data_IF_263744052959
#
_entry.id   IF_263744052959
#
_cell.length_a   1.000
_cell.length_b   1.000
_cell.length_c   1.000
_cell.angle_alpha   90.00
_cell.angle_beta   90.00
_cell.angle_gamma   90.00
#
_symmetry.space_group_name_H-M   'P 1'
#
loop_
_entity.id
_entity.type
_entity.pdbx_description
1 polymer ?
#
# COMPACT_ATOMS: atom_id res chain seq x y z
N UNK A 1 25.11 15.86 -8.68
CA UNK A 1 24.52 15.55 -9.90
C UNK A 1 22.44 14.97 -10.01
N UNK A 2 22.19 15.05 -11.04
CA UNK A 2 20.23 14.57 -10.88
C UNK A 2 20.67 12.92 -10.69
N UNK A 3 19.50 12.41 -10.65
CA UNK A 3 19.28 10.84 -10.73
C UNK A 3 18.43 10.64 -11.50
N UNK A 4 18.30 9.48 -12.14
CA UNK A 4 17.97 9.16 -13.65
C UNK A 4 16.76 9.57 -13.69
N UNK A 5 15.33 9.16 -12.41
CA UNK A 5 14.01 9.63 -12.10
C UNK A 5 14.33 11.15 -12.48
N UNK A 6 14.75 12.06 -11.78
CA UNK A 6 14.64 13.23 -12.01
C UNK A 6 15.08 13.97 -13.51
N UNK A 7 15.89 13.15 -13.94
CA UNK A 7 16.44 13.41 -15.35
C UNK A 7 14.66 13.03 -16.41
N UNK A 8 14.53 11.80 -16.31
CA UNK A 8 13.29 11.10 -16.98
C UNK A 8 12.30 12.76 -16.58
N UNK A 9 12.01 12.69 -15.52
CA UNK A 9 10.68 13.91 -15.29
C UNK A 9 10.94 15.45 -15.82
N UNK A 10 12.30 15.79 -16.13
CA UNK A 10 13.02 16.58 -16.60
C UNK A 10 12.47 16.53 -18.39
N UNK A 11 12.75 15.26 -18.97
CA UNK A 11 12.07 15.99 -20.11
C UNK A 11 10.53 15.36 -20.51
N UNK A 12 10.18 14.97 -19.45
CA UNK A 12 8.47 14.93 -19.33
C UNK A 12 8.27 16.43 -19.22
N UNK A 13 9.00 17.32 -18.39
CA UNK A 13 8.23 18.53 -17.99
C UNK A 13 8.64 19.44 -19.43
N UNK A 14 9.68 19.18 -19.98
CA UNK A 14 9.84 19.80 -21.17
C UNK A 14 8.72 19.60 -22.50
N UNK A 15 7.97 19.25 -22.11
CA UNK A 15 7.57 19.06 -23.56
C UNK A 15 6.01 19.72 -23.02
N UNK A 16 5.74 19.98 -22.25
CA UNK A 16 4.58 20.97 -21.17
C UNK A 16 5.05 22.18 -21.79
N UNK A 17 4.35 22.60 -22.99
CA UNK A 17 4.48 24.66 -23.21
C UNK A 17 4.04 25.38 -22.03
N UNK A 18 3.20 24.81 -20.98
CA UNK A 18 2.79 25.53 -19.97
C UNK A 18 3.31 26.37 -18.92
N UNK A 19 3.82 27.64 -18.66
CA UNK A 19 4.50 28.47 -18.02
C UNK A 19 4.43 28.21 -16.39
N UNK A 20 5.39 28.04 -16.11
CA UNK A 20 5.64 27.86 -14.59
C UNK A 20 5.54 29.44 -13.88
N UNK A 21 3.91 29.28 -13.03
CA UNK A 21 3.69 30.69 -12.10
C UNK A 21 3.90 30.16 -10.78
N UNK A 22 4.26 31.13 -10.18
CA UNK A 22 3.89 31.41 -8.47
C UNK A 22 2.77 31.63 -8.30
N UNK A 23 2.10 30.54 -7.37
CA UNK A 23 0.89 30.76 -6.79
C UNK A 23 0.65 31.33 -5.05
N UNK A 24 0.08 31.88 -4.81
CA UNK A 24 -0.04 32.45 -3.55
C UNK A 24 -0.75 31.53 -3.12
N UNK A 25 -0.42 31.22 -1.35
CA UNK A 25 -0.77 29.89 -0.61
C UNK A 25 -2.07 30.07 -0.33
N UNK A 26 -3.00 31.52 -0.41
CA UNK A 26 -4.26 31.92 -0.13
C UNK A 26 -4.83 31.04 -1.35
N UNK A 27 -4.46 31.22 -2.87
CA UNK A 27 -4.62 30.91 -3.82
C UNK A 27 -4.59 29.01 -4.52
N UNK A 28 -3.81 28.76 -2.92
CA UNK A 28 -4.08 27.07 -3.09
C UNK A 28 -4.53 26.29 -2.28
N UNK A 29 -5.70 26.54 -1.83
CA UNK A 29 -6.73 26.22 -1.15
C UNK A 29 -7.05 24.62 -1.47
N UNK A 30 -7.19 24.28 -2.62
CA UNK A 30 -8.01 23.41 -3.05
C UNK A 30 -7.01 21.95 -2.93
N UNK A 31 -5.81 23.15 -3.61
CA UNK A 31 -4.25 21.94 -3.52
C UNK A 31 -4.22 21.30 -2.25
N UNK A 32 -4.34 22.70 -1.17
CA UNK A 32 -3.66 22.15 -0.21
C UNK A 32 -5.32 21.28 0.32
N UNK A 33 -6.42 21.56 0.57
CA UNK A 33 -7.27 20.20 0.84
C UNK A 33 -7.10 19.16 0.18
N UNK A 34 -6.54 19.25 -0.74
CA UNK A 34 -6.49 17.77 -1.20
C UNK A 34 -5.38 16.65 -1.49
N UNK A 35 -4.18 17.81 -0.53
CA UNK A 35 -2.91 17.25 -0.04
C UNK A 35 -2.47 17.24 1.08
N UNK A 36 -3.84 17.74 2.02
CA UNK A 36 -3.58 17.96 3.05
C UNK A 36 -3.80 15.99 3.91
N UNK A 37 -4.95 15.46 3.23
CA UNK A 37 -4.83 14.01 3.62
C UNK A 37 -3.96 13.30 3.65
N UNK A 38 -3.13 13.35 2.71
CA UNK A 38 -2.05 12.72 2.44
C UNK A 38 -0.54 13.42 3.53
N UNK A 39 -0.37 14.30 3.58
CA UNK A 39 0.44 15.20 4.59
C UNK A 39 -0.02 14.36 6.23
N UNK A 40 -1.29 14.60 6.54
CA UNK A 40 -1.89 14.27 7.60
C UNK A 40 -1.40 12.99 7.97
N UNK A 41 -1.88 12.01 7.08
CA UNK A 41 -1.57 10.46 6.65
C UNK A 41 -0.30 10.23 6.31
N UNK A 42 1.08 11.01 6.31
CA UNK A 42 2.45 10.93 6.41
C UNK A 42 2.32 11.00 7.44
N UNK A 43 2.29 12.05 8.71
CA UNK A 43 2.31 12.21 9.60
C UNK A 43 1.64 11.03 11.03
N UNK A 44 0.91 10.49 10.37
CA UNK A 44 -0.16 9.56 11.19
C UNK A 44 0.99 8.20 11.06
N UNK A 45 1.45 7.68 9.68
CA UNK A 45 2.37 6.50 9.42
C UNK A 45 3.91 7.53 10.05
N UNK A 46 4.74 8.36 10.15
CA UNK A 46 5.35 8.87 11.51
C UNK A 46 5.50 8.47 12.60
N UNK A 47 3.79 8.43 12.93
CA UNK A 47 3.62 8.32 14.50
C UNK A 47 3.16 6.57 14.60
N UNK A 48 3.28 5.88 13.42
CA UNK A 48 2.96 4.47 14.03
C UNK A 48 4.26 3.92 14.46
N UNK A 49 4.64 3.60 15.70
CA UNK A 49 5.73 2.91 15.61
C UNK A 49 5.95 1.19 14.96
N UNK A 50 6.78 1.36 13.65
CA UNK A 50 7.05 -0.03 12.99
C UNK A 50 7.30 -0.62 13.86
N UNK A 51 8.36 -0.69 15.13
CA UNK A 51 9.09 -1.52 15.71
C UNK A 51 7.98 -1.99 16.78
N UNK A 52 7.12 -1.09 17.23
CA UNK A 52 6.24 -2.07 18.21
C UNK A 52 5.03 -2.74 17.30
N UNK A 53 4.81 -2.28 15.74
CA UNK A 53 4.07 -3.45 15.47
C UNK A 53 4.49 -4.65 14.88
N UNK A 54 6.02 -4.85 14.78
CA UNK A 54 6.68 -5.47 14.46
C UNK A 54 6.93 -6.30 15.27
N UNK A 55 7.06 -6.02 17.00
CA UNK A 55 7.00 -6.83 18.11
C UNK A 55 5.85 -7.58 18.43
N UNK A 56 4.54 -6.64 18.04
CA UNK A 56 3.24 -6.94 17.57
C UNK A 56 2.93 -8.19 16.83
N UNK A 57 3.59 -8.03 15.64
CA UNK A 57 3.37 -9.04 14.49
C UNK A 57 4.09 -10.14 15.14
N UNK A 58 5.47 -10.53 15.78
CA UNK A 58 6.24 -11.08 16.44
C UNK A 58 6.01 -11.87 17.43
N UNK A 59 5.07 -11.28 18.30
CA UNK A 59 4.04 -11.69 19.36
C UNK A 59 2.91 -12.72 18.94
N UNK A 60 2.37 -12.31 17.92
CA UNK A 60 1.61 -13.20 16.89
C UNK A 60 2.71 -13.78 16.25
N UNK A 61 3.81 -14.87 16.82
CA UNK A 61 4.83 -15.31 16.09
C UNK A 61 4.34 -16.59 15.12
N UNK A 62 5.36 -16.83 14.11
CA UNK A 62 5.17 -17.22 12.95
C UNK A 62 4.22 -18.88 12.91
N UNK A 63 2.94 -18.77 13.16
CA UNK A 63 1.94 -20.02 13.47
C UNK A 63 1.97 -20.59 12.34
N UNK A 64 2.80 -20.34 11.13
CA UNK A 64 2.93 -21.21 9.94
C UNK A 64 4.11 -22.19 9.86
N UNK A 65 4.93 -22.22 11.07
CA UNK A 65 6.03 -22.97 11.53
C UNK A 65 5.81 -24.32 11.82
N UNK A 66 4.56 -24.99 11.53
CA UNK A 66 4.28 -26.52 11.50
C UNK A 66 3.81 -26.77 10.05
N UNK A 67 4.51 -27.87 9.71
CA UNK A 67 4.54 -28.15 8.13
C UNK A 67 4.12 -27.74 7.37
N UNK A 68 5.58 -27.75 5.97
CA UNK A 68 5.47 -27.29 4.61
C UNK A 68 4.48 -27.91 3.70
N UNK A 69 3.42 -29.07 4.52
CA UNK A 69 2.06 -29.48 4.07
C UNK A 69 0.85 -29.27 4.32
N UNK A 70 0.24 -27.77 4.68
CA UNK A 70 -0.73 -27.83 5.92
C UNK A 70 -1.80 -26.98 4.62
N UNK A 71 -1.32 -26.63 3.31
CA UNK A 71 -2.32 -26.34 2.51
C UNK A 71 -3.48 -26.72 2.08
N UNK A 72 -4.81 -26.61 2.85
CA UNK A 72 -6.10 -27.23 2.45
C UNK A 72 -6.59 -26.86 1.16
N UNK A 73 -6.32 -27.00 0.19
CA UNK A 73 -6.82 -26.64 -1.16
C UNK A 73 -8.17 -26.96 -1.41
N UNK A 74 -9.21 -26.13 -1.63
CA UNK A 74 -10.62 -26.89 -2.24
C UNK A 74 -11.34 -26.64 -3.28
N UNK A 75 -11.46 -26.92 -3.91
CA UNK A 75 -12.35 -26.23 -5.25
C UNK A 75 -14.14 -25.92 -4.76
N UNK A 76 -14.15 -24.54 -4.81
CA UNK A 76 -15.17 -24.08 -4.56
C UNK A 76 -16.42 -23.59 -5.47
N UNK A 77 -17.72 -24.09 -5.63
CA UNK A 77 -18.14 -23.27 -6.68
C UNK A 77 -18.48 -21.78 -7.20
N UNK A 78 -18.24 -21.11 -8.22
CA UNK A 78 -18.70 -19.81 -8.66
C UNK A 78 -20.22 -19.74 -7.79
N UNK A 79 -20.57 -18.46 -8.00
CA UNK A 79 -22.16 -18.36 -7.58
C UNK A 79 -22.92 -17.70 -9.23
N UNK A 80 -21.72 -17.54 -10.00
CA UNK A 80 -22.75 -18.02 -11.47
C UNK A 80 -21.92 -18.44 -12.35
N UNK A 81 -22.27 -19.20 -12.64
CA UNK A 81 -21.74 -20.78 -13.88
C UNK A 81 -21.15 -21.59 -13.03
N UNK A 82 -21.31 -22.80 -14.31
CA UNK A 82 -20.71 -23.93 -13.82
C UNK A 82 -19.14 -24.21 -13.37
N UNK A 83 -17.98 -22.94 -12.98
CA UNK A 83 -16.89 -22.67 -13.16
C UNK A 83 -17.01 -23.34 -11.29
N UNK A 84 -15.55 -23.39 -11.12
CA UNK A 84 -15.37 -24.06 -9.99
C UNK A 84 -14.00 -23.30 -9.50
N UNK A 85 -13.04 -22.80 -8.09
CA UNK A 85 -12.42 -22.26 -7.93
C UNK A 85 -11.14 -22.86 -6.99
N UNK A 86 -10.34 -23.50 -7.40
CA UNK A 86 -9.39 -24.05 -6.04
C UNK A 86 -9.11 -22.49 -4.96
N UNK A 87 -9.97 -22.85 -3.83
CA UNK A 87 -9.86 -22.19 -3.08
C UNK A 87 -8.82 -22.40 -1.73
N UNK A 88 -7.87 -21.55 -0.86
CA UNK A 88 -7.66 -22.43 0.02
C UNK A 88 -8.10 -21.91 1.42
N UNK A 89 -8.32 -22.81 1.71
CA UNK A 89 -9.41 -23.01 3.61
C UNK A 89 -8.57 -23.34 4.61
N UNK A 90 -7.35 -23.10 4.74
CA UNK A 90 -6.32 -23.80 5.56
C UNK A 90 -6.81 -22.63 6.63
N UNK A 91 -7.61 -22.81 8.12
CA UNK A 91 -8.10 -21.74 8.95
C UNK A 91 -6.96 -21.30 9.66
N UNK A 92 -5.71 -21.75 9.49
CA UNK A 92 -4.31 -21.27 10.73
C UNK A 92 -3.63 -19.93 10.26
N UNK A 93 -3.71 -19.35 8.74
CA UNK A 93 -2.72 -18.76 8.92
C UNK A 93 -3.29 -17.09 9.11
N UNK A 94 -2.96 -16.50 10.36
CA UNK A 94 -3.46 -15.45 11.03
C UNK A 94 -2.67 -14.88 9.99
N UNK A 95 -3.71 -13.56 9.19
CA UNK A 95 -3.59 -12.29 8.45
C UNK A 95 -2.35 -11.22 9.13
N UNK A 96 -1.58 -10.95 8.52
CA UNK A 96 -0.45 -9.91 9.15
C UNK A 96 -1.30 -9.09 9.31
N UNK A 97 -1.47 -8.04 10.54
CA UNK A 97 -2.47 -7.04 10.73
C UNK A 97 -1.65 -6.04 9.22
N UNK A 98 -2.41 -5.33 8.52
CA UNK A 98 -2.21 -4.64 7.54
C UNK A 98 -2.41 -3.36 8.51
N UNK A 99 -1.50 -2.42 8.38
CA UNK A 99 -1.73 -0.84 8.76
C UNK A 99 -2.37 0.15 8.05
#
# INVERSE_FOLDING_TARGET
MLNSQQIHQLGYISQLTLGLHRIDGSRNELADALFRPSIENLQCLSKIDLTEMAVEQRHIGSLCDKDVNGRQLQDLPLTTGDGTTLCDISTTCYCPFLP
#
